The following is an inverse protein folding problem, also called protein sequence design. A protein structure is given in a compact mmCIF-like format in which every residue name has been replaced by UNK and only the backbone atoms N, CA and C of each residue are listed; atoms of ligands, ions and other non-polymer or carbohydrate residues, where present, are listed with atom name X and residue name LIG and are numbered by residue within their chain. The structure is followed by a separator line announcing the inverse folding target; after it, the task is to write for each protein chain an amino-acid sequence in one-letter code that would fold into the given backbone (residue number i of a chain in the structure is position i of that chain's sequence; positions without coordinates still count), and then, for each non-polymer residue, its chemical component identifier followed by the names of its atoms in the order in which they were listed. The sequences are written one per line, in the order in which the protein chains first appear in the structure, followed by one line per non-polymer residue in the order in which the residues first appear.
data_IF_145911403698
#
_entry.id   IF_145911403698
#
_cell.length_a   1.000
_cell.length_b   1.000
_cell.length_c   1.000
_cell.angle_alpha   90.00
_cell.angle_beta   90.00
_cell.angle_gamma   90.00
#
_symmetry.space_group_name_H-M   'P 1'
#
loop_
_entity.id
_entity.type
_entity.pdbx_description
1 polymer ?
#
# COMPACT_ATOMS: atom_id res chain seq x y z
N UNK A 1 11.91 -0.82 -20.85
CA UNK A 1 12.11 -0.76 -19.63
C UNK A 1 11.30 -1.88 -19.24
N UNK A 2 12.51 -2.84 -18.10
CA UNK A 2 11.33 -4.10 -17.57
C UNK A 2 10.42 -3.84 -16.99
N UNK A 3 9.46 -5.07 -16.61
CA UNK A 3 8.02 -4.50 -16.08
C UNK A 3 8.51 -4.47 -14.20
N UNK A 4 9.51 -5.13 -13.78
CA UNK A 4 9.64 -5.00 -12.58
C UNK A 4 10.39 -3.27 -12.13
N UNK A 5 11.15 -2.98 -13.05
CA UNK A 5 11.90 -1.87 -13.05
C UNK A 5 11.05 -0.75 -12.81
N UNK A 6 9.79 -0.92 -14.00
CA UNK A 6 9.20 -0.07 -14.35
C UNK A 6 8.13 0.26 -12.89
N UNK A 7 7.60 -0.97 -11.98
CA UNK A 7 7.17 -0.74 -10.88
C UNK A 7 7.44 -0.31 -9.79
N UNK A 8 9.28 -0.45 -9.57
CA UNK A 8 10.06 -0.06 -8.54
C UNK A 8 9.73 1.33 -8.95
N UNK A 9 10.54 1.74 -10.51
CA UNK A 9 10.24 3.60 -10.66
C UNK A 9 9.04 3.75 -9.80
N UNK A 10 8.18 3.20 -10.42
CA UNK A 10 6.64 4.12 -10.27
C UNK A 10 5.88 3.66 -8.51
N UNK A 11 6.58 2.78 -7.94
CA UNK A 11 6.74 2.85 -6.11
C UNK A 11 7.58 3.76 -5.37
N UNK A 12 8.92 4.04 -5.78
CA UNK A 12 9.88 4.66 -5.15
C UNK A 12 9.15 6.66 -5.28
N UNK A 13 8.66 6.87 -6.56
CA UNK A 13 8.16 8.43 -7.05
C UNK A 13 6.64 8.12 -6.28
N UNK A 14 6.24 7.48 -5.83
CA UNK A 14 5.18 7.31 -5.26
C UNK A 14 5.54 7.14 -3.33
N UNK A 15 6.57 6.96 -2.90
CA UNK A 15 6.97 6.55 -1.26
C UNK A 15 7.80 8.09 -1.18
N UNK A 16 8.79 8.78 -2.38
CA UNK A 16 8.97 9.99 -2.11
C UNK A 16 8.27 10.86 -1.68
N UNK A 17 7.15 10.66 -2.86
CA UNK A 17 5.54 11.62 -2.31
C UNK A 17 4.93 11.31 -1.12
N UNK A 18 4.80 10.25 -0.53
CA UNK A 18 3.85 10.22 0.47
C UNK A 18 4.75 10.32 1.16
N UNK A 19 6.36 10.40 2.22
CA UNK A 19 6.91 10.64 2.93
C UNK A 19 6.90 12.22 2.96
N UNK A 20 7.64 12.86 1.71
CA UNK A 20 7.40 13.97 1.76
C UNK A 20 6.00 14.97 2.49
N UNK A 21 5.16 14.54 1.75
CA UNK A 21 2.77 15.12 2.36
C UNK A 21 3.30 14.82 3.82
N UNK A 22 3.23 13.27 4.70
CA UNK A 22 3.57 13.24 5.39
C UNK A 22 4.31 13.35 6.91
N UNK A 23 5.36 13.89 6.17
CA UNK A 23 6.47 14.01 7.29
C UNK A 23 6.07 15.39 8.38
N UNK A 24 5.91 16.43 7.77
CA UNK A 24 4.96 17.54 8.80
C UNK A 24 3.99 17.77 8.96
N UNK A 25 3.10 17.30 8.81
CA UNK A 25 1.49 17.65 8.69
C UNK A 25 0.65 16.55 10.32
N UNK A 26 1.36 15.90 10.55
CA UNK A 26 0.90 14.76 11.04
C UNK A 26 1.84 14.22 12.76
N UNK A 27 3.03 15.08 13.05
CA UNK A 27 3.61 15.31 14.02
C UNK A 27 2.93 14.87 15.75
N UNK A 28 2.27 15.80 16.01
CA UNK A 28 0.95 15.92 16.89
C UNK A 28 0.41 14.68 17.18
N UNK A 29 -0.16 14.16 15.76
CA UNK A 29 -0.68 12.89 15.84
C UNK A 29 -0.36 11.82 16.21
N UNK A 30 0.83 11.36 15.36
CA UNK A 30 1.82 10.51 15.82
C UNK A 30 2.38 10.08 17.00
N UNK A 31 2.68 11.57 17.75
CA UNK A 31 2.86 11.21 18.64
C UNK A 31 2.13 11.30 20.33
N UNK A 32 0.64 11.34 19.96
CA UNK A 32 -0.51 10.66 20.50
C UNK A 32 -0.35 9.29 20.20
N UNK A 33 -0.89 8.64 19.23
CA UNK A 33 -0.98 7.32 18.86
C UNK A 33 0.56 6.48 20.24
N UNK A 34 1.67 6.88 19.99
CA UNK A 34 2.79 6.19 20.33
C UNK A 34 2.39 6.33 22.14
N UNK A 35 2.20 7.60 22.60
CA UNK A 35 1.72 7.59 23.80
C UNK A 35 0.74 6.25 24.35
N UNK A 36 -0.58 6.46 23.14
CA UNK A 36 -1.47 5.98 23.58
C UNK A 36 -0.90 4.11 23.71
N UNK A 37 -0.17 3.61 22.72
CA UNK A 37 0.40 2.58 22.83
C UNK A 37 1.32 1.63 23.47
N UNK A 38 2.08 2.54 24.05
CA UNK A 38 3.14 2.29 24.75
C UNK A 38 4.26 1.41 24.65
N UNK A 39 3.97 1.38 23.04
CA UNK A 39 4.78 0.88 22.72
C UNK A 39 6.03 1.00 21.75
N UNK A 40 7.32 0.76 21.80
CA UNK A 40 8.57 1.12 21.87
C UNK A 40 8.96 2.33 22.18
N UNK A 41 8.64 2.73 23.36
CA UNK A 41 9.00 4.19 24.26
C UNK A 41 10.53 3.91 24.47
N UNK A 42 11.18 3.24 24.09
CA UNK A 42 13.04 3.40 23.69
C UNK A 42 13.21 4.03 22.80
N UNK A 43 12.57 3.92 21.95
CA UNK A 43 13.16 4.56 20.23
C UNK A 43 12.68 6.27 20.24
N UNK A 44 13.36 6.72 20.16
CA UNK A 44 12.65 8.60 19.80
C UNK A 44 12.01 8.81 19.43
N UNK A 45 11.26 10.04 19.62
CA UNK A 45 9.95 10.59 19.32
C UNK A 45 10.28 10.43 17.30
N UNK A 46 11.48 11.20 16.98
CA UNK A 46 11.16 11.35 15.89
C UNK A 46 11.64 10.25 14.40
N UNK A 47 12.36 9.50 15.43
CA UNK A 47 12.61 7.78 14.75
C UNK A 47 11.62 6.81 14.68
N UNK A 48 10.53 6.95 15.70
CA UNK A 48 9.39 6.25 15.74
C UNK A 48 8.48 7.07 14.90
N UNK A 49 8.30 8.33 14.96
CA UNK A 49 7.33 8.65 13.79
C UNK A 49 8.01 8.47 11.98
N UNK A 50 9.39 8.50 12.27
CA UNK A 50 10.13 8.07 10.62
C UNK A 50 9.60 6.40 10.73
N UNK A 51 9.64 6.01 11.17
CA UNK A 51 9.67 4.35 11.09
C UNK A 51 8.35 4.04 11.12
N UNK A 52 6.97 4.91 11.75
CA UNK A 52 5.73 4.46 11.08
C UNK A 52 5.08 4.83 10.06
N UNK A 53 5.84 6.45 9.93
CA UNK A 53 5.78 6.25 8.51
C UNK A 53 5.79 5.71 7.22
N UNK A 54 6.84 5.14 7.11
CA UNK A 54 7.66 4.03 6.18
C UNK A 54 6.68 2.80 6.54
N UNK A 55 6.43 2.68 7.20
CA UNK A 55 5.54 1.12 7.35
C UNK A 55 4.90 1.12 6.90
N UNK A 56 3.82 2.39 7.24
CA UNK A 56 2.48 2.97 6.74
C UNK A 56 2.65 3.24 5.10
N UNK A 57 3.69 3.35 4.58
CA UNK A 57 4.23 4.09 2.81
C UNK A 57 4.34 2.42 2.31
N UNK A 58 4.72 1.83 3.44
CA UNK A 58 5.20 0.32 2.20
C UNK A 58 3.42 -0.67 2.25
N UNK A 59 3.05 -0.43 3.30
CA UNK A 59 2.00 -1.03 3.65
C UNK A 59 0.70 -0.78 2.25
N UNK A 60 0.53 0.79 2.14
CA UNK A 60 -0.31 1.20 1.16
C UNK A 60 -0.20 0.80 -0.17
N UNK A 61 1.46 0.68 -0.60
CA UNK A 61 2.35 0.16 -1.62
C UNK A 61 2.31 -1.48 -1.83
N UNK A 62 1.83 -2.22 -0.85
CA UNK A 62 1.53 -3.74 -0.38
C UNK A 62 0.35 -3.74 -1.20
N UNK A 63 -0.73 -3.07 -0.77
CA UNK A 63 -2.04 -2.85 -1.03
C UNK A 63 -2.53 -2.14 -2.43
N UNK A 64 -1.81 -1.47 -2.81
CA UNK A 64 -2.03 -1.07 -4.31
C UNK A 64 -1.47 -2.09 -5.33
N UNK A 65 -0.27 -2.84 -4.97
CA UNK A 65 0.01 -3.80 -5.56
C UNK A 65 -0.91 -5.11 -5.77
N UNK A 66 -1.35 -5.63 -4.35
CA UNK A 66 -2.20 -6.50 -4.42
C UNK A 66 -3.73 -6.38 -5.00
N UNK A 67 -4.16 -5.05 -4.72
CA UNK A 67 -5.32 -5.08 -5.24
C UNK A 67 -5.50 -4.87 -6.98
N UNK A 68 -4.26 -4.33 -7.66
CA UNK A 68 -4.25 -4.33 -9.20
C UNK A 68 -4.03 -5.80 -9.70
N UNK A 69 -3.20 -6.58 -8.40
CA UNK A 69 -2.88 -7.86 -9.31
C UNK A 69 -4.49 -8.79 -8.86
N UNK A 70 -5.33 -8.60 -7.93
CA UNK A 70 -6.63 -9.38 -7.49
C UNK A 70 -7.68 -8.81 -8.72
N UNK A 71 -7.54 -7.37 -9.04
CA UNK A 71 -8.26 -7.03 -10.20
C UNK A 71 -8.09 -7.59 -11.53
N UNK A 72 -6.61 -7.25 -12.19
CA UNK A 72 -6.49 -8.04 -13.30
C UNK A 72 -6.27 -9.43 -13.21
N UNK A 73 -6.35 -10.45 -12.45
CA UNK A 73 -6.56 -11.83 -12.30
C UNK A 73 -8.07 -11.92 -12.52
N UNK A 74 -8.97 -10.92 -12.39
CA UNK A 74 -10.31 -11.15 -12.36
C UNK A 74 -10.86 -11.52 -11.41
N UNK A 75 -10.36 -11.56 -9.99
CA UNK A 75 -11.27 -12.14 -8.54
C UNK A 75 -11.85 -10.94 -8.03
N UNK A 76 -11.93 -9.64 -8.56
CA UNK A 76 -12.76 -8.84 -8.04
C UNK A 76 -13.24 -7.78 -9.23
N UNK A 77 -14.43 -7.13 -9.50
CA UNK A 77 -14.40 -6.28 -10.52
C UNK A 77 -13.61 -4.94 -10.67
N UNK A 78 -13.31 -4.83 -12.10
CA UNK A 78 -12.26 -3.65 -12.76
C UNK A 78 -12.62 -2.46 -11.38
N UNK A 79 -11.83 -1.78 -10.93
CA UNK A 79 -11.71 -0.32 -10.51
C UNK A 79 -10.75 0.24 -10.62
N UNK A 80 -9.48 0.02 -10.31
CA UNK A 80 -8.10 1.06 -10.87
C UNK A 80 -7.54 0.52 -11.95
N UNK A 81 -7.80 -0.59 -12.97
CA UNK A 81 -7.01 -0.20 -14.20
C UNK A 81 -8.11 0.53 -15.07
N UNK A 82 -7.44 1.07 -16.28
CA UNK A 82 -8.05 1.68 -17.31
C UNK A 82 -9.29 1.29 -17.51
N UNK A 83 -9.99 -0.38 -17.59
CA UNK A 83 -11.45 -0.39 -17.77
C UNK A 83 -12.43 -0.44 -16.53
N UNK A 84 -11.76 -0.11 -15.56
CA UNK A 84 -12.33 0.37 -14.52
C UNK A 84 -12.33 1.65 -14.03
N UNK A 85 -11.04 2.58 -14.63
CA UNK A 85 -11.60 4.06 -14.24
C UNK A 85 -12.50 4.18 -15.48
N UNK A 86 -12.45 3.66 -16.95
CA UNK A 86 -13.24 4.10 -17.88
C UNK A 86 -15.12 4.11 -17.44
N UNK A 87 -15.17 2.99 -16.63
CA UNK A 87 -17.06 2.07 -16.29
C UNK A 87 -16.93 3.90 -15.46
N UNK A 88 -15.86 3.90 -14.39
CA UNK A 88 -16.03 4.78 -12.85
C UNK A 88 -16.89 6.07 -13.95
N UNK A 89 -15.77 7.19 -15.00
CA UNK A 89 -16.29 7.75 -15.59
C UNK A 89 -17.24 8.30 -16.21
N UNK A 90 -17.70 7.35 -16.79
CA UNK A 90 -18.99 6.22 -17.62
C UNK A 90 -20.11 6.68 -16.47
N UNK A 91 -20.01 5.85 -15.32
CA UNK A 91 -21.01 6.13 -14.34
C UNK A 91 -21.23 7.35 -13.68
N UNK A 92 -20.39 8.15 -13.03
CA UNK A 92 -20.23 9.35 -12.73
C UNK A 92 -20.45 10.84 -13.28
N UNK A 93 -21.24 11.60 -12.88
CA UNK A 93 -21.49 12.99 -13.75
C UNK A 93 -20.47 14.20 -13.49
N UNK A 94 -20.23 13.97 -12.04
CA UNK A 94 -19.57 15.12 -12.00
C UNK A 94 -18.22 14.49 -10.58
N UNK A 95 -18.22 13.42 -10.33
CA UNK A 95 -17.11 12.77 -9.70
C UNK A 95 -15.81 11.93 -10.47
N UNK A 96 -15.95 12.18 -11.52
CA UNK A 96 -14.96 11.19 -12.73
C UNK A 96 -13.41 11.21 -12.07
N UNK A 97 -12.99 12.27 -11.80
CA UNK A 97 -11.47 12.73 -11.48
C UNK A 97 -11.58 12.60 -9.91
N UNK A 98 -12.39 11.43 -9.04
CA UNK A 98 -12.41 11.58 -7.94
C UNK A 98 -11.67 9.87 -7.20
N UNK A 99 -10.50 9.90 -7.75
CA UNK A 99 -10.25 8.41 -8.01
C UNK A 99 -9.48 7.79 -6.04
N UNK A 100 -9.77 8.97 -5.18
CA UNK A 100 -9.37 8.86 -3.79
C UNK A 100 -10.97 7.95 -4.00
N UNK A 101 -11.90 8.25 -4.22
CA UNK A 101 -13.59 7.67 -4.19
C UNK A 101 -13.66 6.31 -4.60
N UNK A 102 -12.96 6.45 -5.54
CA UNK A 102 -12.73 5.11 -6.43
C UNK A 102 -11.87 3.80 -5.66
N UNK A 103 -10.94 4.33 -4.89
CA UNK A 103 -9.30 3.70 -4.33
C UNK A 103 -10.12 3.29 -3.20
N UNK A 104 -10.69 3.70 -2.56
CA UNK A 104 -11.45 3.57 -1.06
C UNK A 104 -12.66 2.57 -1.27
N UNK A 105 -13.55 2.27 -2.27
CA UNK A 105 -14.49 1.61 -2.41
C UNK A 105 -14.00 -0.11 -2.86
N UNK A 106 -12.87 0.42 -3.89
CA UNK A 106 -11.91 -0.93 -4.01
C UNK A 106 -11.31 -1.42 -2.53
N UNK A 107 -10.85 -0.78 -1.62
CA UNK A 107 -11.06 -1.21 -0.12
C UNK A 107 -11.67 -1.73 0.46
N UNK A 108 -12.64 -1.21 0.08
CA UNK A 108 -13.87 -1.78 1.08
C UNK A 108 -14.48 -2.71 0.79
N UNK A 109 -14.47 -3.23 -0.60
CA UNK A 109 -14.96 -4.44 -1.44
C UNK A 109 -13.85 -5.71 -0.80
N UNK A 110 -12.49 -5.27 -0.67
CA UNK A 110 -11.80 -6.34 -0.34
C UNK A 110 -11.54 -6.26 0.86
N UNK A 111 -11.87 -5.58 1.83
CA UNK A 111 -12.51 -5.69 3.44
C UNK A 111 -13.44 -6.75 3.56
N UNK A 112 -14.29 -6.65 2.85
CA UNK A 112 -15.66 -7.68 3.34
C UNK A 112 -15.57 -8.47 2.36
N UNK A 113 -14.59 -9.06 1.60
CA UNK A 113 -14.47 -10.29 0.73
C UNK A 113 -14.61 -11.53 0.89
N UNK A 114 -15.55 -12.63 0.48
CA UNK A 114 -15.51 -13.95 1.22
C UNK A 114 -14.24 -15.24 1.85
N UNK A 115 -13.37 -14.44 0.99
CA UNK A 115 -12.09 -15.10 1.25
C UNK A 115 -11.33 -14.42 2.59
N UNK A 116 -11.10 -15.13 3.56
CA UNK A 116 -10.37 -14.93 4.54
C UNK A 116 -8.86 -14.47 4.75
N UNK A 117 -8.17 -14.83 3.66
CA UNK A 117 -6.92 -14.79 3.32
C UNK A 117 -6.89 -12.50 2.68
N UNK A 118 -7.94 -13.16 1.66
CA UNK A 118 -7.93 -11.12 1.32
C UNK A 118 -8.87 -10.48 2.38
N UNK A 119 -9.76 -10.98 3.18
CA UNK A 119 -9.82 -10.33 4.10
C UNK A 119 -9.05 -9.65 5.37
N UNK A 120 -8.20 -10.66 5.29
CA UNK A 120 -7.13 -10.12 6.12
C UNK A 120 -5.89 -9.50 6.10
N UNK A 121 -5.44 -9.83 4.51
CA UNK A 121 -4.20 -8.48 3.53
C UNK A 121 -5.03 -7.17 3.97
N UNK A 122 -6.38 -7.14 3.86
CA UNK A 122 -6.68 -5.86 3.24
C UNK A 122 -7.49 -4.80 4.69
N UNK A 123 -7.33 -5.51 5.63
CA UNK A 123 -7.99 -5.26 6.93
C UNK A 123 -7.52 -4.03 7.80
N UNK A 124 -8.00 -3.24 8.14
CA UNK A 124 -8.35 -2.00 9.01
C UNK A 124 -6.84 -2.03 9.94
N UNK A 125 -5.69 -1.02 10.12
CA UNK A 125 -4.95 -0.96 10.78
C UNK A 125 -4.37 0.18 11.71
N UNK A 126 -3.62 0.56 12.46
CA UNK A 126 -2.91 1.97 12.58
C UNK A 126 -2.21 3.08 11.98
N UNK A 127 -1.75 1.65 10.57
CA UNK A 127 -1.36 2.13 9.17
C UNK A 127 -2.01 2.94 8.46
N UNK A 128 -3.13 3.07 8.79
CA UNK A 128 -4.23 3.73 7.96
C UNK A 128 -4.95 5.08 8.30
N UNK A 129 -3.83 5.35 9.02
CA UNK A 129 -3.69 7.13 10.02
C UNK A 129 -3.89 8.45 8.36
N UNK A 130 -2.82 7.10 7.41
CA UNK A 130 -2.20 8.07 6.36
C UNK A 130 -3.18 7.71 4.99
N UNK A 131 -4.52 8.06 4.74
CA UNK A 131 -5.01 7.91 3.88
C UNK A 131 -4.32 7.89 2.56
N UNK A 132 -4.99 7.34 1.14
CA UNK A 132 -5.06 8.09 -0.27
C UNK A 132 -6.01 8.70 -0.51
N UNK A 133 -5.36 10.18 -0.27
CA UNK A 133 -6.42 11.12 -0.55
C UNK A 133 -5.94 11.44 -2.19
N UNK A 134 -7.22 12.49 -2.48
CA UNK A 134 -6.97 13.13 -4.22
C UNK A 134 -5.45 12.93 -4.55
N UNK A 135 -4.49 13.30 -4.14
CA UNK A 135 -3.44 13.86 -4.94
C UNK A 135 -2.54 12.65 -4.83
N UNK A 136 -3.08 11.62 -3.56
CA UNK A 136 -1.85 10.56 -4.18
C UNK A 136 -2.88 9.39 -5.11
N UNK A 137 -4.35 9.52 -4.92
CA UNK A 137 -5.02 8.45 -5.70
C UNK A 137 -4.37 9.07 -7.63
N UNK A 138 -4.36 10.00 -7.73
CA UNK A 138 -3.83 10.63 -9.14
C UNK A 138 -2.75 10.06 -9.13
N UNK A 139 -1.53 9.99 -8.63
CA UNK A 139 -0.66 9.47 -8.62
C UNK A 139 -0.42 7.69 -8.60
N UNK A 140 -1.37 7.33 -8.04
CA UNK A 140 -1.41 5.97 -7.79
C UNK A 140 -2.27 5.56 -9.49
N UNK A 141 -3.52 6.14 -10.00
CA UNK A 141 -4.13 6.23 -11.48
C UNK A 141 -2.59 6.29 -12.38
N UNK A 142 -2.23 7.27 -12.28
CA UNK A 142 -1.53 7.76 -13.47
C UNK A 142 0.03 6.52 -13.36
N UNK A 143 0.17 5.83 -12.77
CA UNK A 143 1.43 5.22 -12.49
C UNK A 143 0.84 3.31 -12.84
N UNK A 144 -0.49 3.31 -12.97
CA UNK A 144 -0.54 2.06 -12.36
C UNK A 144 -1.90 1.40 -13.12
N UNK A 145 -2.59 2.23 -13.82
CA UNK A 145 -3.76 1.79 -13.77
C UNK A 145 -3.45 1.03 -15.30
N UNK A 146 -2.50 1.69 -16.02
CA UNK A 146 -2.38 1.07 -17.32
C UNK A 146 -1.21 -0.35 -17.60
N UNK A 147 -0.57 -0.15 -16.10
CA UNK A 147 0.29 -1.68 -16.10
C UNK A 147 -0.70 -2.98 -15.99
N UNK A 148 -0.51 -3.57 -16.97
CA UNK A 148 -1.10 -4.97 -16.67
C UNK A 148 -0.18 -6.21 -15.68
N UNK A 149 -0.44 -6.61 -14.27
CA UNK A 149 0.21 -6.86 -13.41
C UNK A 149 -0.50 -8.18 -13.07
N UNK A 150 -1.58 -8.67 -13.37
CA UNK A 150 -1.88 -9.77 -13.44
C UNK A 150 -1.44 -11.51 -13.84
N UNK A 151 -0.32 -11.31 -14.74
CA UNK A 151 0.94 -12.09 -14.96
C UNK A 151 2.16 -12.20 -13.69
N UNK A 152 2.31 -11.68 -12.68
CA UNK A 152 2.98 -11.14 -11.91
C UNK A 152 3.39 -12.96 -11.29
N UNK A 153 4.46 -13.37 -10.72
CA UNK A 153 4.45 -14.45 -9.91
C UNK A 153 5.03 -13.61 -8.66
N UNK A 154 4.96 -15.10 -7.39
CA UNK A 154 5.52 -14.77 -6.25
C UNK A 154 6.70 -14.35 -5.91
N UNK A 155 7.96 -14.61 -6.99
CA UNK A 155 9.04 -13.85 -7.05
C UNK A 155 9.38 -12.04 -7.42
N UNK A 156 8.02 -12.21 -8.53
CA UNK A 156 8.12 -10.92 -8.96
C UNK A 156 7.64 -9.93 -7.52
N UNK A 157 6.73 -10.48 -6.45
CA UNK A 157 6.35 -9.48 -5.49
C UNK A 157 7.81 -9.45 -4.63
N UNK A 158 7.81 -10.61 -4.37
CA UNK A 158 9.41 -10.73 -3.37
C UNK A 158 10.51 -9.91 -3.88
N UNK A 159 10.75 -9.96 -4.85
CA UNK A 159 11.69 -9.26 -5.91
C UNK A 159 11.78 -7.53 -5.82
N UNK A 160 10.43 -6.77 -6.12
CA UNK A 160 9.78 -5.93 -5.97
C UNK A 160 9.95 -5.52 -4.29
N UNK A 161 9.73 -6.00 -3.23
CA UNK A 161 9.94 -5.57 -2.06
C UNK A 161 11.05 -5.41 -1.53
N UNK A 162 11.96 -6.01 -2.28
CA UNK A 162 13.49 -6.12 -1.65
C UNK A 162 14.18 -5.34 -2.38
N UNK A 163 13.67 -4.59 -3.26
CA UNK A 163 14.48 -3.45 -3.97
C UNK A 163 13.56 -2.06 -3.57
N UNK A 164 12.14 -2.13 -2.65
CA UNK A 164 11.75 -1.25 -2.32
C UNK A 164 12.20 -0.83 -1.03
N UNK A 165 12.27 -2.43 0.35
CA UNK A 165 12.74 -2.17 1.05
C UNK A 165 14.22 -2.64 1.29
N UNK A 166 15.15 -2.74 1.39
CA UNK A 166 16.31 -2.96 0.86
C UNK A 166 16.78 -3.85 2.15
N UNK A 167 18.26 -4.54 1.87
CA UNK A 167 18.58 -5.39 2.91
C UNK A 167 18.89 -4.68 4.19
N UNK A 168 19.37 -3.35 3.80
CA UNK A 168 20.30 -2.61 4.56
C UNK A 168 19.10 -1.39 5.63
N UNK A 169 18.21 -1.89 4.53
CA UNK A 169 16.78 -0.42 5.83
C UNK A 169 16.09 -1.84 6.60
N UNK A 170 16.24 -3.19 6.00
CA UNK A 170 15.92 -3.97 6.94
C UNK A 170 16.24 -4.19 8.14
N UNK A 171 17.58 -4.25 7.74
CA UNK A 171 18.73 -4.59 9.31
C UNK A 171 18.60 -3.06 10.29
N UNK A 172 18.52 -1.93 9.59
CA UNK A 172 18.31 -1.04 10.55
C UNK A 172 16.53 -0.61 11.15
N UNK A 173 15.91 -0.20 10.16
CA UNK A 173 14.34 -0.22 10.45
C UNK A 173 13.89 -0.75 11.17
N UNK A 174 14.04 -2.56 10.76
CA UNK A 174 13.31 -3.49 11.61
C UNK A 174 11.61 -3.64 11.62
N UNK A 175 11.02 -2.83 10.39
CA UNK A 175 9.36 -2.82 10.40
C UNK A 175 8.93 -3.88 10.49
N UNK A 176 9.45 -5.33 10.17
CA UNK A 176 8.37 -6.07 11.13
C UNK A 176 8.38 -6.15 12.36
N UNK A 177 9.11 -6.21 13.32
CA UNK A 177 9.09 -6.02 14.64
C UNK A 177 8.28 -4.90 15.19
N UNK A 178 8.95 -3.79 14.21
CA UNK A 178 8.25 -2.20 14.97
C UNK A 178 6.58 -2.23 15.02
N UNK A 179 6.16 -1.42 15.91
CA UNK A 179 4.57 -1.52 16.70
C UNK A 179 3.79 -2.81 16.27
N UNK A 180 2.58 -2.45 15.76
CA UNK A 180 1.40 -3.01 15.36
C UNK A 180 1.55 -3.51 14.21
N UNK A 181 1.59 -4.68 13.41
CA UNK A 181 1.13 -5.40 12.11
C UNK A 181 0.81 -4.55 10.95
N UNK A 182 1.21 -4.48 10.29
CA UNK A 182 0.80 -3.81 8.93
C UNK A 182 0.52 -5.15 7.77
N UNK A 183 -0.80 -5.24 7.49
CA UNK A 183 -1.35 -6.21 6.93
C UNK A 183 -0.78 -6.54 5.74
N UNK A 184 -1.27 -5.92 4.98
CA UNK A 184 -0.69 -6.03 3.86
C UNK A 184 1.22 -5.94 3.49
N UNK A 185 1.88 -4.86 4.28
CA UNK A 185 2.91 -5.68 4.22
C UNK A 185 3.46 -6.76 5.12
N UNK A 186 3.25 -7.02 5.72
CA UNK A 186 3.63 -8.39 6.72
C UNK A 186 3.13 -9.63 5.34
N UNK A 187 2.08 -9.39 4.74
CA UNK A 187 1.31 -10.79 3.46
C UNK A 187 3.04 -10.78 2.99
N UNK A 188 3.56 -9.58 2.22
CA UNK A 188 4.24 -9.25 1.18
C UNK A 188 5.42 -10.10 1.85
N UNK A 189 6.15 -9.76 2.95
CA UNK A 189 6.98 -10.09 3.79
C UNK A 189 7.16 -11.58 3.57
N UNK A 190 5.99 -12.06 4.19
CA UNK A 190 5.71 -13.67 4.24
C UNK A 190 5.68 -14.47 3.17
N UNK A 191 5.93 -13.82 1.71
CA UNK A 191 5.79 -14.62 1.11
C UNK A 191 6.97 -15.45 0.48
N UNK A 192 8.11 -15.05 1.27
CA UNK A 192 9.25 -16.45 1.08
C UNK A 192 8.41 -17.84 1.84
N UNK A 193 8.31 -17.57 2.91
CA UNK A 193 7.03 -18.52 3.60
C UNK A 193 6.33 -19.33 3.38
N UNK A 194 5.43 -19.19 2.19
CA UNK A 194 4.24 -19.26 1.87
C UNK A 194 4.68 -20.07 0.06
N UNK A 195 3.38 -21.33 0.60
CA UNK A 195 3.29 -21.96 -0.76
C UNK A 195 2.77 -21.43 -2.42
N UNK A 196 2.23 -20.43 -1.93
CA UNK A 196 1.59 -19.65 -2.89
C UNK A 196 1.16 -18.18 -2.84
N UNK A 197 1.00 -17.55 -4.05
CA UNK A 197 0.45 -16.05 -4.26
C UNK A 197 -0.93 -16.58 -3.74
N UNK A 198 -1.62 -15.86 -3.01
CA UNK A 198 -3.19 -15.56 -3.13
C UNK A 198 -3.67 -17.03 -3.58
#
# INVERSE_FOLDING_TARGET
MDKLQLLHKKFSEFIDYFIVKYSYEHRGMLKKLRIDSRLNMDIDEEEWCKLFLYKSCLNHCARILLMRFIEDKGFIHHKLNEKGIEKWRNFVKNLGQDFDVLYHIGLLDLQVDENAMIRGIFKKSDYDLFTIDKELAEIVIDSFSSIYVGDLQKKDFIELFKKLYTLEDREIMKLEKFHKDAPALSYILQLEERESLL
#
